data_IF_119987106892
#
_entry.id   IF_119987106892
#
_cell.length_a   1.000
_cell.length_b   1.000
_cell.length_c   1.000
_cell.angle_alpha   90.00
_cell.angle_beta   90.00
_cell.angle_gamma   90.00
#
_symmetry.space_group_name_H-M   'P 1'
#
loop_
_entity.id
_entity.type
_entity.pdbx_description
1 polymer ?
#
# COMPACT_ATOMS: atom_id res chain seq x y z
N UNK A 1 14.32 -5.60 -3.35
CA UNK A 1 14.19 -6.73 -4.37
C UNK A 1 13.00 -6.95 -5.35
N UNK A 2 13.51 -7.25 -6.37
CA UNK A 2 12.96 -7.66 -7.28
C UNK A 2 12.19 -9.60 -7.15
N UNK A 3 11.19 -9.86 -6.78
CA UNK A 3 10.76 -10.91 -6.22
C UNK A 3 10.73 -11.98 -7.10
N UNK A 4 11.51 -13.23 -7.29
CA UNK A 4 11.79 -14.15 -8.25
C UNK A 4 10.72 -15.35 -8.32
N UNK A 5 10.09 -15.65 -8.94
CA UNK A 5 9.19 -16.39 -9.28
C UNK A 5 8.03 -16.27 -9.17
N UNK A 6 7.67 -15.04 -8.38
CA UNK A 6 6.07 -14.79 -9.07
C UNK A 6 5.72 -14.67 -10.33
N UNK A 7 5.15 -15.19 -11.47
CA UNK A 7 4.32 -14.38 -12.08
C UNK A 7 3.42 -13.20 -12.15
N UNK A 8 4.31 -12.10 -11.65
CA UNK A 8 3.56 -10.75 -12.14
C UNK A 8 3.54 -10.36 -13.17
N UNK A 9 2.47 -9.69 -13.95
CA UNK A 9 2.46 -9.48 -15.09
C UNK A 9 2.08 -8.20 -14.90
N UNK A 10 1.89 -7.40 -16.40
CA UNK A 10 1.53 -5.96 -16.28
C UNK A 10 2.18 -4.85 -15.71
N UNK A 11 1.73 -3.85 -15.33
CA UNK A 11 2.00 -2.75 -14.38
C UNK A 11 3.13 -3.58 -13.07
N UNK A 12 2.63 -4.60 -12.58
CA UNK A 12 3.62 -4.93 -11.21
C UNK A 12 4.70 -5.38 -11.41
N UNK A 13 5.23 -6.01 -12.90
CA UNK A 13 5.73 -6.35 -13.25
C UNK A 13 7.30 -6.01 -12.88
N UNK A 14 7.82 -4.42 -13.09
CA UNK A 14 8.74 -3.97 -12.86
C UNK A 14 8.85 -3.10 -10.90
N UNK A 15 8.10 -3.44 -10.27
CA UNK A 15 8.08 -3.08 -8.89
C UNK A 15 8.69 -3.89 -7.94
N UNK A 16 9.58 -2.92 -7.60
CA UNK A 16 10.38 -3.61 -6.07
C UNK A 16 9.92 -3.56 -5.00
N UNK A 17 9.32 -4.90 -4.89
CA UNK A 17 8.71 -4.73 -3.68
C UNK A 17 9.14 -5.04 -2.65
N UNK A 18 8.23 -4.92 -1.13
CA UNK A 18 8.56 -5.21 0.08
C UNK A 18 9.83 -3.94 0.18
N UNK A 19 9.77 -3.09 -0.37
CA UNK A 19 10.76 -1.68 -0.40
C UNK A 19 9.91 -0.47 -0.27
N UNK A 20 10.58 0.79 -0.06
CA UNK A 20 10.06 2.60 -0.06
C UNK A 20 9.64 2.49 -1.29
N UNK A 21 10.09 1.59 -2.52
CA UNK A 21 10.45 2.05 -3.78
C UNK A 21 8.74 1.53 -4.58
N UNK A 22 8.18 0.53 -3.72
CA UNK A 22 6.77 -0.07 -4.23
C UNK A 22 5.75 0.77 -4.94
N UNK A 23 5.79 1.60 -3.91
CA UNK A 23 4.35 2.62 -4.11
C UNK A 23 4.92 3.54 -5.65
N UNK A 24 6.28 4.20 -5.58
CA UNK A 24 6.58 4.66 -6.64
C UNK A 24 7.00 3.95 -8.10
N UNK A 25 7.48 2.87 -8.32
CA UNK A 25 7.21 1.96 -9.01
C UNK A 25 6.10 1.46 -9.84
N UNK A 26 5.21 1.29 -8.91
CA UNK A 26 3.47 1.04 -9.39
C UNK A 26 3.25 1.97 -10.08
N UNK A 27 2.87 3.68 -9.47
CA UNK A 27 2.80 4.46 -10.37
C UNK A 27 3.19 4.64 -11.51
N UNK A 28 4.91 4.85 -11.54
CA UNK A 28 5.16 5.22 -12.31
C UNK A 28 5.41 3.71 -13.88
N UNK A 29 4.93 2.52 -13.28
CA UNK A 29 4.58 1.51 -14.77
C UNK A 29 2.99 1.75 -15.28
N UNK A 30 2.11 2.57 -14.05
CA UNK A 30 0.82 2.49 -14.79
C UNK A 30 0.70 3.85 -15.36
N UNK A 31 1.31 4.60 -14.76
CA UNK A 31 1.56 5.72 -15.99
C UNK A 31 2.70 5.45 -17.61
N UNK A 32 2.81 4.62 -17.18
CA UNK A 32 3.85 4.40 -18.95
C UNK A 32 2.85 3.33 -19.41
N UNK A 33 1.74 2.74 -18.89
CA UNK A 33 0.58 2.26 -19.49
C UNK A 33 -0.55 3.16 -20.04
N UNK A 34 -0.65 4.22 -19.98
CA UNK A 34 -1.06 5.40 -20.10
C UNK A 34 -2.71 5.12 -19.02
N UNK A 35 -2.55 4.20 -18.01
CA UNK A 35 -3.54 4.07 -17.05
C UNK A 35 -4.08 5.44 -16.46
N UNK A 36 -5.29 5.57 -15.97
CA UNK A 36 -5.86 6.54 -15.37
C UNK A 36 -6.11 6.14 -13.84
N UNK A 37 -5.55 6.97 -12.79
CA UNK A 37 -5.23 6.12 -11.26
C UNK A 37 -5.59 7.03 -10.54
N UNK A 38 -6.25 6.78 -9.44
CA UNK A 38 -7.23 7.81 -8.37
C UNK A 38 -6.59 7.34 -7.13
N UNK A 39 -5.93 8.33 -5.85
CA UNK A 39 -5.44 7.67 -4.68
C UNK A 39 -6.43 8.01 -3.79
N UNK A 40 -6.76 6.89 -2.98
CA UNK A 40 -7.59 7.08 -2.11
C UNK A 40 -7.26 7.55 -0.89
N UNK A 41 -7.41 7.66 0.26
CA UNK A 41 -7.32 7.88 1.85
C UNK A 41 -6.07 6.99 1.88
N UNK A 42 -5.10 7.71 2.30
CA UNK A 42 -3.72 7.21 3.03
C UNK A 42 -4.40 6.14 4.45
N UNK A 43 -4.11 4.97 4.60
CA UNK A 43 -4.35 4.41 5.57
C UNK A 43 -3.29 3.77 6.45
N UNK A 44 -3.05 3.48 7.99
CA UNK A 44 -1.66 3.22 8.15
C UNK A 44 -1.70 1.25 8.51
N UNK A 45 -0.77 0.77 8.35
CA UNK A 45 -0.51 -0.30 8.21
C UNK A 45 -0.69 -1.04 10.05
N UNK A 46 -1.29 -2.11 10.10
CA UNK A 46 -1.08 -2.54 10.85
C UNK A 46 -0.41 -4.24 11.15
N UNK A 47 0.96 -3.66 11.17
CA UNK A 47 2.05 -4.83 11.11
C UNK A 47 2.75 -5.18 12.16
N UNK A 48 2.53 -4.85 13.42
CA UNK A 48 3.12 -5.29 15.14
C UNK A 48 2.06 -5.01 15.86
N UNK A 49 1.73 -5.51 17.05
CA UNK A 49 0.93 -5.12 18.74
C UNK A 49 0.84 -3.76 18.56
N UNK A 50 1.97 -3.05 18.52
CA UNK A 50 1.51 -1.46 18.54
C UNK A 50 0.84 -1.08 17.88
N UNK A 51 1.13 -1.48 16.83
CA UNK A 51 -0.01 -0.78 15.23
C UNK A 51 -0.97 -0.87 15.52
N UNK A 52 -1.60 -2.00 16.23
CA UNK A 52 -2.74 -2.54 16.51
C UNK A 52 -3.30 -1.92 17.67
N UNK A 53 -2.57 -1.83 18.79
CA UNK A 53 -3.32 -1.33 20.03
C UNK A 53 -3.36 0.30 19.25
N UNK A 54 -2.89 0.83 18.68
CA UNK A 54 -2.97 2.54 18.12
C UNK A 54 -3.80 2.42 17.31
N UNK A 55 -4.26 1.37 16.68
CA UNK A 55 -5.46 1.50 15.43
C UNK A 55 -6.81 1.31 16.52
N UNK A 56 -6.74 0.02 17.51
CA UNK A 56 -7.85 -0.30 18.36
C UNK A 56 -8.75 1.49 19.12
N UNK A 57 -7.04 2.36 19.57
CA UNK A 57 -7.51 3.43 20.22
C UNK A 57 -7.85 4.12 19.84
N UNK A 58 -8.09 4.27 17.89
CA UNK A 58 -8.66 5.67 17.37
C UNK A 58 -9.82 4.79 17.05
N UNK A 59 -10.33 3.23 16.89
CA UNK A 59 -12.14 2.87 16.38
C UNK A 59 -12.15 3.28 17.97
N UNK A 60 -12.40 3.11 19.25
CA UNK A 60 -12.62 3.52 20.28
C UNK A 60 -13.10 4.76 20.70
N UNK A 61 -12.55 6.07 19.94
CA UNK A 61 -12.60 7.53 20.05
C UNK A 61 -13.77 7.70 19.04
N UNK A 62 -13.50 6.92 17.78
CA UNK A 62 -14.80 7.13 16.86
C UNK A 62 -16.08 6.85 17.50
N UNK A 63 -16.08 5.28 18.00
CA UNK A 63 -17.23 4.87 18.74
C UNK A 63 -18.37 6.13 19.76
N UNK A 64 -17.23 6.71 20.57
CA UNK A 64 -17.57 7.78 21.27
C UNK A 64 -18.25 9.18 21.13
N UNK A 65 -17.99 9.51 19.83
CA UNK A 65 -18.09 10.60 18.72
C UNK A 65 -18.78 10.55 17.94
N UNK A 66 -19.78 9.12 17.43
CA UNK A 66 -20.92 8.54 17.34
C UNK A 66 -22.27 8.37 18.55
#
# INVERSE_FOLDING_TARGET
>A
RRFPGANVQGPFSPVRWSSEFALPDTMAAMRALNMRVGIGATLADIDNGRDYARWQARQMRQARRG
#
